data_IF_126799313397
#
_entry.id   IF_126799313397
#
_cell.length_a   1.000
_cell.length_b   1.000
_cell.length_c   1.000
_cell.angle_alpha   90.00
_cell.angle_beta   90.00
_cell.angle_gamma   90.00
#
_symmetry.space_group_name_H-M   'P 1'
#
loop_
_entity.id
_entity.type
_entity.pdbx_description
1 polymer ?
#
# COMPACT_ATOMS: atom_id res chain seq x y z
N UNK A 1 -4.39 57.73 23.68
CA UNK A 1 -4.97 55.73 23.42
C UNK A 1 -5.23 55.96 21.78
N UNK A 2 -4.00 56.32 21.37
CA UNK A 2 -4.87 56.07 19.59
C UNK A 2 -3.35 55.13 18.77
N UNK A 3 -1.84 56.03 19.30
CA UNK A 3 -1.00 55.29 18.36
C UNK A 3 -0.90 53.69 18.79
N UNK A 4 -1.71 53.38 20.54
CA UNK A 4 -1.36 51.63 20.35
C UNK A 4 -2.69 50.90 19.28
N UNK A 5 -3.57 51.59 18.63
CA UNK A 5 -4.76 50.66 18.14
C UNK A 5 -4.16 50.57 16.52
N UNK A 6 -3.71 51.79 16.32
CA UNK A 6 -3.12 52.26 15.05
C UNK A 6 -1.79 51.17 14.54
N UNK A 7 -1.35 50.69 15.23
CA UNK A 7 -0.48 49.73 15.48
C UNK A 7 -0.47 48.58 15.43
N UNK A 8 -2.12 48.03 16.56
CA UNK A 8 -2.36 46.60 16.37
C UNK A 8 -3.07 46.19 14.86
N UNK A 9 -3.83 47.49 14.40
CA UNK A 9 -4.64 47.29 12.93
C UNK A 9 -3.69 47.04 11.94
N UNK A 10 -2.29 48.16 11.74
CA UNK A 10 -0.80 47.07 11.04
C UNK A 10 -0.55 46.02 11.08
N UNK A 11 -0.12 45.58 12.39
CA UNK A 11 0.52 44.48 12.80
C UNK A 11 -0.37 42.69 12.59
N UNK A 12 -1.63 43.80 12.44
CA UNK A 12 -2.87 42.41 12.12
C UNK A 12 -2.55 42.17 10.62
N UNK A 13 -2.41 43.15 10.07
CA UNK A 13 -2.70 43.32 8.47
C UNK A 13 -1.19 42.41 8.09
N UNK A 14 -0.32 43.06 8.70
CA UNK A 14 1.18 41.96 8.38
C UNK A 14 0.88 40.72 8.66
N UNK A 15 0.63 40.24 9.55
CA UNK A 15 0.28 38.79 9.98
C UNK A 15 -0.66 38.04 9.19
N UNK A 16 -2.22 38.78 8.72
CA UNK A 16 -2.82 38.12 7.78
C UNK A 16 -2.13 38.23 6.60
N UNK A 17 -1.49 38.87 5.71
CA UNK A 17 -0.93 39.10 4.62
C UNK A 17 0.02 37.94 4.57
N UNK A 18 0.98 38.00 5.85
CA UNK A 18 1.73 37.51 5.44
C UNK A 18 1.42 35.42 5.61
N UNK A 19 0.19 35.55 6.57
CA UNK A 19 -0.34 34.03 6.57
C UNK A 19 -1.18 33.69 5.06
N UNK A 20 -1.76 34.67 4.76
CA UNK A 20 -2.26 34.11 3.41
C UNK A 20 -1.44 33.62 2.65
N UNK A 21 -0.12 34.79 2.33
CA UNK A 21 1.05 34.37 1.41
C UNK A 21 1.59 33.01 1.56
N UNK A 22 1.74 32.80 2.75
CA UNK A 22 1.81 31.18 3.56
C UNK A 22 1.15 29.95 2.62
N UNK A 23 -0.04 30.50 2.79
CA UNK A 23 -1.20 29.53 2.79
C UNK A 23 -1.10 29.19 1.18
N UNK A 24 -1.06 30.36 0.33
CA UNK A 24 -1.37 30.20 -1.00
C UNK A 24 -0.36 29.62 -1.35
N UNK A 25 1.09 30.02 -1.19
CA UNK A 25 2.35 29.01 -2.21
C UNK A 25 2.61 28.00 -1.28
N UNK A 26 2.20 27.55 -0.53
CA UNK A 26 1.85 25.85 0.26
C UNK A 26 0.42 25.47 -0.89
N UNK A 27 -0.15 25.81 -0.59
CA UNK A 27 -1.45 25.30 -1.68
C UNK A 27 -0.95 25.51 -3.45
N UNK A 28 -0.30 26.48 -3.97
CA UNK A 28 0.28 26.35 -5.16
C UNK A 28 1.32 25.63 -5.77
N UNK A 29 2.02 25.26 -4.14
CA UNK A 29 3.75 24.15 -4.53
C UNK A 29 2.92 22.86 -4.09
N UNK A 30 2.22 22.90 -3.47
CA UNK A 30 1.81 20.95 -3.30
C UNK A 30 1.54 20.24 -4.71
N UNK A 31 0.33 20.79 -5.66
CA UNK A 31 0.08 19.96 -6.52
C UNK A 31 1.13 19.82 -7.48
N UNK A 32 2.11 20.58 -7.45
CA UNK A 32 4.06 20.41 -8.35
C UNK A 32 4.15 19.19 -7.66
N UNK A 33 4.06 18.84 -6.52
CA UNK A 33 4.50 17.23 -5.98
C UNK A 33 3.98 16.78 -5.81
N UNK A 34 2.33 16.76 -6.08
CA UNK A 34 1.31 15.30 -5.68
C UNK A 34 0.85 14.97 -7.39
N UNK A 35 1.06 15.51 -8.23
CA UNK A 35 1.44 15.24 -9.32
C UNK A 35 2.56 13.94 -9.63
N UNK A 36 3.42 13.94 -9.13
CA UNK A 36 4.61 12.48 -9.22
C UNK A 36 4.06 11.61 -8.62
N UNK A 37 2.85 11.88 -7.59
CA UNK A 37 2.29 10.24 -7.37
C UNK A 37 1.94 9.22 -8.02
N UNK A 38 1.19 8.09 -7.54
CA UNK A 38 0.47 7.64 -8.55
C UNK A 38 -1.35 8.25 -9.01
N UNK A 39 -1.01 7.91 -10.16
CA UNK A 39 -2.78 8.62 -10.65
C UNK A 39 -3.66 7.78 -10.25
N UNK A 40 -4.58 8.29 -10.46
CA UNK A 40 -5.70 7.66 -10.05
C UNK A 40 -6.29 6.01 -10.70
N UNK A 41 -5.95 5.83 -12.16
CA UNK A 41 -5.91 4.87 -12.66
C UNK A 41 -5.06 3.73 -12.67
N UNK A 42 -3.75 4.01 -12.00
CA UNK A 42 -2.70 3.48 -11.21
C UNK A 42 -3.59 2.72 -9.97
N UNK A 43 -3.96 3.44 -9.29
CA UNK A 43 -4.68 2.92 -8.23
C UNK A 43 -5.93 2.17 -7.97
N UNK A 44 -6.51 2.16 -9.26
CA UNK A 44 -7.81 1.66 -9.37
C UNK A 44 -7.31 0.35 -10.35
N UNK A 45 -6.26 -0.19 -10.57
CA UNK A 45 -5.76 -1.43 -10.92
C UNK A 45 -5.63 -2.50 -9.54
N UNK A 46 -6.68 -2.24 -8.42
CA UNK A 46 -6.27 -2.67 -7.24
C UNK A 46 -6.76 -4.33 -7.19
N UNK A 47 -8.07 -4.53 -8.18
CA UNK A 47 -8.45 -5.95 -8.00
C UNK A 47 -8.64 -6.46 -9.46
N UNK A 48 -8.17 -7.71 -10.00
CA UNK A 48 -8.41 -8.60 -11.36
C UNK A 48 -9.40 -10.05 -10.82
N UNK A 49 -10.25 -10.23 -11.34
CA UNK A 49 -10.59 -11.51 -11.75
C UNK A 49 -9.98 -12.43 -12.44
N UNK A 50 -9.26 -13.41 -12.01
CA UNK A 50 -8.70 -14.80 -12.90
C UNK A 50 -9.69 -16.03 -12.75
N UNK A 51 -9.91 -16.71 -13.58
CA UNK A 51 -10.32 -17.72 -14.05
C UNK A 51 -8.96 -18.90 -13.66
N UNK A 52 -9.71 -19.98 -13.00
CA UNK A 52 -8.71 -20.81 -12.83
C UNK A 52 -9.63 -22.23 -13.06
N UNK A 53 -10.66 -22.07 -13.77
CA UNK A 53 -11.19 -23.55 -14.02
C UNK A 53 -10.71 -24.12 -14.61
N UNK A 54 -9.73 -24.04 -15.64
CA UNK A 54 -8.55 -24.94 -16.18
C UNK A 54 -7.79 -25.42 -16.13
N UNK A 55 -7.29 -24.65 -14.92
CA UNK A 55 -6.07 -25.21 -14.20
C UNK A 55 -5.69 -26.97 -13.37
N UNK A 56 -5.21 -27.20 -14.28
CA UNK A 56 -5.38 -28.69 -13.99
C UNK A 56 -3.67 -28.85 -12.58
N UNK A 57 -4.12 -29.98 -11.82
CA UNK A 57 -3.21 -30.00 -10.73
C UNK A 57 -1.60 -30.49 -11.25
N UNK A 58 -0.71 -29.72 -10.46
CA UNK A 58 0.27 -29.70 -10.57
C UNK A 58 1.19 -28.39 -11.88
N UNK A 59 -0.17 -28.25 -12.15
CA UNK A 59 0.60 -26.49 -12.99
C UNK A 59 0.19 -25.36 -12.20
N UNK A 60 1.32 -24.60 -12.94
CA UNK A 60 1.55 -22.89 -12.31
C UNK A 60 0.64 -22.25 -13.04
N UNK A 61 -0.01 -20.74 -13.04
CA UNK A 61 -0.42 -20.14 -13.55
C UNK A 61 0.12 -18.72 -13.06
N UNK A 62 1.04 -17.61 -14.24
CA UNK A 62 1.46 -16.48 -13.69
C UNK A 62 0.96 -15.55 -14.23
N UNK A 63 0.42 -14.78 -13.64
CA UNK A 63 -0.54 -13.81 -13.96
C UNK A 63 0.23 -12.14 -13.61
N UNK A 64 0.02 -11.02 -14.53
CA UNK A 64 0.54 -9.45 -13.83
C UNK A 64 -0.46 -9.18 -13.11
N UNK A 65 0.25 -8.75 -11.60
CA UNK A 65 -0.72 -7.93 -11.23
C UNK A 65 -0.26 -6.64 -10.62
N UNK A 66 -0.43 -5.21 -11.16
CA UNK A 66 0.10 -3.90 -10.64
C UNK A 66 1.68 -4.24 -10.97
N UNK A 67 1.96 -4.53 -12.08
CA UNK A 67 3.38 -4.36 -12.46
C UNK A 67 3.98 -5.53 -11.97
N UNK A 68 3.89 -6.73 -10.84
CA UNK A 68 4.34 -7.44 -10.39
C UNK A 68 3.67 -9.47 -10.56
N UNK A 69 4.88 -10.08 -10.84
CA UNK A 69 3.75 -11.56 -10.81
C UNK A 69 3.35 -12.18 -9.95
N UNK A 70 2.33 -12.65 -10.09
CA UNK A 70 1.33 -13.09 -9.07
C UNK A 70 1.51 -14.69 -9.36
N UNK A 71 2.18 -15.37 -8.72
CA UNK A 71 2.06 -16.80 -9.25
C UNK A 71 0.87 -17.63 -8.40
N UNK A 72 -0.30 -18.82 -9.48
CA UNK A 72 -0.75 -18.98 -8.61
C UNK A 72 -1.11 -20.67 -8.95
N UNK A 73 -0.74 -21.64 -8.21
CA UNK A 73 -0.10 -23.15 -8.70
C UNK A 73 -1.37 -23.99 -7.84
N UNK A 74 -2.05 -24.41 -8.59
CA UNK A 74 -2.48 -25.84 -8.12
C UNK A 74 -1.90 -27.09 -7.55
N UNK A 75 -1.47 -26.81 -6.66
CA UNK A 75 -0.70 -28.16 -6.00
C UNK A 75 -1.41 -29.49 -6.02
N UNK A 76 -0.46 -30.38 -6.20
CA UNK A 76 -1.08 -32.07 -6.09
C UNK A 76 -0.80 -31.97 -4.34
N UNK A 77 -1.70 -33.44 -4.28
CA UNK A 77 -1.38 -33.67 -2.90
C UNK A 77 -0.44 -34.28 -2.03
N UNK A 78 1.08 -34.95 -3.38
CA UNK A 78 1.87 -35.39 -2.72
C UNK A 78 3.03 -33.92 -2.67
N UNK A 79 3.04 -32.66 -3.12
CA UNK A 79 3.14 -31.21 -2.57
C UNK A 79 2.21 -30.56 -1.66
N UNK A 80 1.15 -30.95 -0.76
CA UNK A 80 0.72 -30.74 0.24
C UNK A 80 1.51 -31.06 1.09
N UNK A 81 1.38 -32.79 1.18
CA UNK A 81 1.97 -33.72 1.82
C UNK A 81 3.26 -33.08 2.19
N UNK A 82 4.31 -32.92 1.57
CA UNK A 82 5.88 -32.73 1.86
C UNK A 82 5.58 -30.72 2.35
N UNK A 83 4.76 -30.16 1.81
CA UNK A 83 5.12 -28.92 2.48
C UNK A 83 4.62 -28.96 3.80
N UNK A 84 3.32 -29.82 4.26
CA UNK A 84 2.91 -29.75 5.69
C UNK A 84 4.07 -30.69 6.44
N UNK A 85 4.96 -31.22 6.08
CA UNK A 85 5.87 -32.21 6.85
C UNK A 85 7.31 -31.15 7.55
N UNK A 86 7.40 -30.41 6.80
CA UNK A 86 8.65 -29.18 7.33
C UNK A 86 8.34 -28.72 8.28
N UNK A 87 9.11 -28.84 9.14
CA UNK A 87 9.13 -28.35 10.83
C UNK A 87 9.49 -26.40 10.51
N UNK A 88 8.39 -25.60 10.89
CA UNK A 88 8.70 -23.77 11.13
C UNK A 88 10.46 -23.73 11.68
N UNK A 89 11.05 -24.46 12.26
CA UNK A 89 11.85 -24.14 12.96
C UNK A 89 13.13 -24.00 12.01
N UNK A 90 12.76 -25.53 10.86
CA UNK A 90 13.93 -25.52 10.02
C UNK A 90 13.77 -24.13 8.67
N UNK A 91 12.73 -23.21 8.72
CA UNK A 91 12.68 -22.56 7.89
C UNK A 91 13.33 -20.69 8.76
N UNK A 92 14.02 -20.24 7.30
CA UNK A 92 15.09 -18.70 7.74
C UNK A 92 13.55 -17.77 8.23
N UNK A 93 12.52 -17.71 8.20
CA UNK A 93 11.37 -16.81 7.87
C UNK A 93 10.46 -17.85 8.48
N UNK A 94 9.96 -17.64 10.07
CA UNK A 94 8.98 -18.51 10.41
C UNK A 94 7.48 -17.62 10.36
N UNK A 95 7.59 -16.73 10.04
CA UNK A 95 5.94 -16.09 9.63
C UNK A 95 5.16 -16.58 8.34
N UNK A 96 3.90 -16.73 8.62
CA UNK A 96 2.93 -17.10 7.00
C UNK A 96 3.74 -16.19 6.06
N UNK A 97 3.74 -15.00 5.83
CA UNK A 97 3.08 -13.74 5.22
C UNK A 97 2.13 -13.72 4.21
N UNK A 98 1.08 -13.99 5.20
CA UNK A 98 -0.31 -14.52 4.86
C UNK A 98 -1.32 -13.05 4.69
N UNK A 99 -1.53 -12.27 3.78
CA UNK A 99 -1.99 -10.94 3.98
C UNK A 99 -3.96 -11.28 4.86
N UNK A 100 -4.44 -12.41 4.69
CA UNK A 100 -5.57 -13.10 4.64
C UNK A 100 -5.52 -13.48 6.52
N UNK A 101 -4.37 -13.94 6.86
CA UNK A 101 -4.25 -14.54 8.32
C UNK A 101 -3.79 -13.33 9.41
N UNK A 102 -3.61 -13.40 10.66
CA UNK A 102 -3.29 -12.55 11.56
C UNK A 102 -2.05 -12.20 11.37
N UNK A 103 -1.21 -10.95 11.77
CA UNK A 103 -0.04 -9.87 11.08
C UNK A 103 1.06 -11.20 11.85
N UNK A 104 0.65 -11.80 13.38
CA UNK A 104 1.60 -12.67 13.45
C UNK A 104 1.41 -14.16 13.01
N UNK A 105 0.70 -14.53 12.69
CA UNK A 105 0.44 -16.09 11.98
C UNK A 105 2.21 -16.70 11.63
N UNK A 106 2.45 -18.22 12.30
CA UNK A 106 3.29 -18.45 12.14
C UNK A 106 3.58 -19.24 10.61
N UNK A 107 4.39 -19.38 9.88
CA UNK A 107 4.34 -20.45 8.93
C UNK A 107 4.16 -22.10 8.99
N UNK A 108 3.29 -22.33 10.05
CA UNK A 108 2.44 -23.36 9.95
C UNK A 108 1.46 -23.60 9.04
N UNK A 109 1.60 -25.07 8.84
CA UNK A 109 0.63 -25.70 7.92
C UNK A 109 -0.87 -24.76 8.24
N UNK A 110 -0.78 -24.23 6.84
CA UNK A 110 -2.48 -24.28 7.03
C UNK A 110 -3.83 -25.03 7.01
N UNK A 111 -4.65 -25.03 7.16
CA UNK A 111 -5.58 -26.32 7.13
C UNK A 111 -5.85 -26.15 5.69
#
# INVERSE_FOLDING_TARGET
>A
MEASEDTARRDFLYYATAGAGVVAAGAALWPLVNQMNPSADVRALAQITVDISDLAPGTQLTVNWRGKPVFIRHRTEAEMAQARAEAVSDQPDGKARNPNLPADALASRSP
#
